data_IF_566630876081
#
_entry.id   IF_566630876081
#
_cell.length_a   1.000
_cell.length_b   1.000
_cell.length_c   1.000
_cell.angle_alpha   90.00
_cell.angle_beta   90.00
_cell.angle_gamma   90.00
#
_symmetry.space_group_name_H-M   'P 1'
#
loop_
_entity.id
_entity.type
_entity.pdbx_description
1 polymer ?
#
# COMPACT_ATOMS: atom_id res chain seq x y z
N UNK A 1 15.81 -5.69 -5.72
CA UNK A 1 15.43 -5.84 -5.08
C UNK A 1 14.51 -7.09 -5.26
N UNK A 2 13.55 -6.57 -5.96
CA UNK A 2 12.06 -7.15 -6.89
C UNK A 2 12.03 -8.03 -7.84
N UNK A 3 12.81 -7.09 -8.59
CA UNK A 3 13.10 -7.78 -10.44
C UNK A 3 11.94 -7.79 -11.29
N UNK A 4 10.96 -7.18 -10.38
CA UNK A 4 8.94 -7.42 -10.99
C UNK A 4 9.33 -6.81 -12.82
N UNK A 5 8.04 -7.65 -13.57
CA UNK A 5 8.07 -7.19 -14.92
C UNK A 5 7.57 -5.94 -15.38
N UNK A 6 7.08 -4.93 -14.24
CA UNK A 6 5.88 -4.17 -14.33
C UNK A 6 6.78 -2.87 -14.32
N UNK A 7 6.34 -1.87 -14.75
CA UNK A 7 6.88 -0.47 -14.82
C UNK A 7 7.11 -0.04 -13.39
N UNK A 8 7.78 1.07 -13.42
CA UNK A 8 8.21 1.61 -12.32
C UNK A 8 7.50 2.02 -11.12
N UNK A 9 6.35 2.66 -12.19
CA UNK A 9 4.80 3.24 -11.33
C UNK A 9 3.56 2.46 -11.31
N UNK A 10 3.76 1.50 -11.50
CA UNK A 10 2.70 0.14 -11.09
C UNK A 10 2.55 0.09 -9.55
N UNK A 11 1.19 0.05 -9.87
CA UNK A 11 0.58 0.20 -8.51
C UNK A 11 0.15 -0.60 -7.79
N UNK A 12 -0.77 -1.72 -9.36
CA UNK A 12 -1.65 -3.16 -9.42
C UNK A 12 -2.98 -2.77 -9.21
N UNK A 13 -3.37 -1.60 -9.44
CA UNK A 13 -4.52 -1.19 -10.28
C UNK A 13 -5.04 -1.64 -11.51
N UNK A 14 -5.94 -2.20 -11.59
CA UNK A 14 -6.57 -2.21 -12.68
C UNK A 14 -5.56 -3.57 -13.16
N UNK A 15 -5.06 -4.35 -12.57
CA UNK A 15 -4.43 -5.53 -12.52
C UNK A 15 -5.19 -6.61 -13.07
N UNK A 16 -4.87 -7.61 -14.29
CA UNK A 16 -6.21 -8.47 -13.86
C UNK A 16 -4.85 -9.38 -13.26
N UNK A 17 -6.01 -11.03 -13.40
CA UNK A 17 -5.73 -12.41 -12.56
C UNK A 17 -4.03 -12.88 -13.03
N UNK A 18 -3.81 -12.60 -14.81
CA UNK A 18 -2.74 -12.61 -15.31
C UNK A 18 -1.46 -12.14 -14.97
N UNK A 19 -2.06 -10.60 -14.84
CA UNK A 19 -0.82 -9.37 -14.39
C UNK A 19 -0.52 -9.88 -12.70
N UNK A 20 -0.98 -10.24 -11.88
CA UNK A 20 -1.08 -10.45 -10.48
C UNK A 20 -0.41 -11.71 -10.59
N UNK A 21 -0.20 -12.88 -11.58
CA UNK A 21 0.38 -14.24 -11.75
C UNK A 21 1.71 -13.67 -12.18
N UNK A 22 2.34 -12.37 -12.69
CA UNK A 22 3.53 -12.49 -12.96
C UNK A 22 3.99 -12.02 -12.10
N UNK A 23 3.61 -11.41 -10.78
CA UNK A 23 4.16 -11.09 -9.38
C UNK A 23 5.24 -12.36 -8.96
N UNK A 24 4.71 -13.68 -9.45
CA UNK A 24 5.14 -14.76 -8.98
C UNK A 24 6.84 -14.93 -8.89
N UNK A 25 7.27 -15.93 -7.57
CA UNK A 25 8.68 -16.15 -7.17
C UNK A 25 9.11 -14.85 -5.82
N UNK A 26 8.33 -14.18 -5.47
CA UNK A 26 8.88 -13.29 -4.51
C UNK A 26 9.26 -13.56 -3.19
N UNK A 27 10.36 -13.95 -2.44
CA UNK A 27 10.11 -14.35 -1.20
C UNK A 27 9.70 -13.53 -0.04
N UNK A 28 8.86 -14.49 0.65
CA UNK A 28 8.02 -14.54 1.94
C UNK A 28 8.91 -13.32 2.61
N UNK A 29 10.08 -13.35 2.79
CA UNK A 29 11.26 -12.54 3.42
C UNK A 29 11.63 -11.18 3.11
N UNK A 30 11.59 -11.12 1.72
CA UNK A 30 11.67 -10.28 0.65
C UNK A 30 10.25 -9.40 0.97
N UNK A 31 9.14 -9.69 1.19
CA UNK A 31 7.89 -9.03 1.10
C UNK A 31 7.77 -8.37 2.76
N UNK A 32 8.12 -9.48 4.04
CA UNK A 32 8.20 -8.91 4.86
C UNK A 32 9.02 -7.42 4.68
N UNK A 33 10.07 -8.09 4.89
CA UNK A 33 11.70 -6.81 5.09
C UNK A 33 11.34 -5.91 3.83
N UNK A 34 10.29 -5.57 3.21
CA UNK A 34 10.13 -4.29 2.54
C UNK A 34 8.56 -3.65 2.83
N UNK A 35 8.21 -4.38 3.87
CA UNK A 35 7.05 -3.72 4.61
C UNK A 35 7.81 -3.17 6.07
N UNK A 36 8.40 -3.84 6.48
CA UNK A 36 9.66 -2.97 7.87
C UNK A 36 10.05 -1.69 7.55
N UNK A 37 10.47 -1.75 5.82
CA UNK A 37 11.42 -0.68 5.65
C UNK A 37 10.42 0.52 5.42
N UNK A 38 8.96 0.18 4.72
CA UNK A 38 8.05 1.28 4.24
C UNK A 38 7.26 1.64 5.92
N UNK A 39 7.23 0.68 6.62
CA UNK A 39 7.12 0.83 7.54
C UNK A 39 7.33 2.08 8.58
N UNK A 40 9.13 1.84 8.84
CA UNK A 40 10.40 2.54 9.46
C UNK A 40 9.93 4.04 8.81
N UNK A 41 10.11 4.38 7.16
CA UNK A 41 10.21 5.45 6.85
C UNK A 41 8.70 6.26 6.63
N UNK A 42 7.72 5.47 7.06
CA UNK A 42 5.88 5.95 7.18
C UNK A 42 5.71 6.48 8.64
N UNK A 43 6.09 6.03 9.40
CA UNK A 43 6.15 6.35 11.42
C UNK A 43 7.50 8.02 11.19
N UNK A 44 8.33 7.67 10.57
CA UNK A 44 9.49 8.59 10.54
C UNK A 44 8.91 9.86 9.84
N UNK A 45 8.08 9.88 8.52
CA UNK A 45 7.36 10.25 7.73
C UNK A 45 5.91 11.20 8.67
N UNK A 46 5.16 10.38 9.42
CA UNK A 46 4.42 10.80 10.33
C UNK A 46 4.63 11.56 11.45
N UNK A 47 5.79 11.58 12.19
CA UNK A 47 6.62 11.95 13.33
C UNK A 47 6.97 13.80 12.96
N UNK A 48 6.95 13.96 11.92
CA UNK A 48 7.28 15.03 11.34
C UNK A 48 5.66 15.67 11.18
N UNK A 49 5.30 15.39 10.81
CA UNK A 49 3.64 15.74 10.23
C UNK A 49 2.72 17.12 11.63
N UNK A 50 2.87 17.92 11.18
CA UNK A 50 2.03 18.98 12.19
C UNK A 50 0.56 18.76 11.76
N UNK A 51 -0.53 19.40 12.50
CA UNK A 51 -1.89 19.77 12.54
C UNK A 51 -1.48 20.77 11.34
N UNK A 52 -0.98 21.46 10.93
CA UNK A 52 -1.28 22.24 9.91
C UNK A 52 -0.83 22.31 8.75
N UNK A 53 -0.35 21.21 8.35
CA UNK A 53 0.19 20.32 7.21
C UNK A 53 -1.08 19.46 6.92
N UNK A 54 -1.78 19.24 7.69
CA UNK A 54 -2.83 17.98 7.00
C UNK A 54 -3.85 18.90 5.95
N UNK A 55 -4.43 19.90 6.07
CA UNK A 55 -4.61 20.83 4.86
C UNK A 55 -4.36 21.00 3.74
N UNK A 56 -2.53 20.82 3.36
CA UNK A 56 -1.80 20.80 2.31
C UNK A 56 -2.33 20.39 1.07
N UNK A 57 -2.82 20.76 -0.23
CA UNK A 57 -3.32 19.50 -1.02
C UNK A 57 -2.17 19.05 -1.73
N UNK A 58 -2.01 17.37 -1.55
CA UNK A 58 -1.07 16.50 -2.58
C UNK A 58 -1.82 16.20 -3.81
N UNK A 59 -2.95 16.08 -4.17
CA UNK A 59 -3.55 15.71 -5.45
C UNK A 59 -4.78 16.83 -5.77
N UNK A 60 -4.44 17.40 -6.82
CA UNK A 60 -5.40 18.72 -7.39
C UNK A 60 -6.48 17.93 -8.64
N UNK A 61 -5.79 16.57 -9.00
CA UNK A 61 -6.40 16.00 -9.97
C UNK A 61 -8.19 15.68 -9.29
N UNK A 62 -8.47 15.99 -8.32
CA UNK A 62 -9.62 15.58 -7.76
C UNK A 62 -10.84 16.35 -7.18
N UNK A 63 -12.08 16.19 -7.21
CA UNK A 63 -12.58 17.33 -6.87
C UNK A 63 -14.00 16.43 -5.69
N UNK A 64 -13.61 17.46 -4.72
CA UNK A 64 -12.68 18.25 -3.89
C UNK A 64 -11.32 17.63 -3.76
N UNK A 65 -10.00 18.56 -4.15
CA UNK A 65 -8.79 18.17 -4.07
C UNK A 65 -8.36 17.16 -2.47
N UNK A 66 -7.34 16.41 -3.04
CA UNK A 66 -7.01 15.38 -1.99
C UNK A 66 -6.08 16.50 -0.80
N UNK A 67 -6.41 16.43 0.28
CA UNK A 67 -5.22 17.26 1.41
C UNK A 67 -4.41 16.10 2.03
N UNK A 68 -3.63 16.10 2.49
CA UNK A 68 -2.04 15.43 3.10
C UNK A 68 -3.16 14.59 4.63
N UNK A 69 -3.97 15.32 4.94
CA UNK A 69 -4.90 14.33 5.60
C UNK A 69 -6.09 13.53 5.09
N UNK A 70 -6.28 13.78 3.99
CA UNK A 70 -7.23 13.04 3.52
C UNK A 70 -6.50 11.53 3.00
N UNK A 71 -5.69 12.21 2.49
CA UNK A 71 -4.16 11.02 2.23
C UNK A 71 -4.01 9.92 2.62
N UNK A 72 -4.01 10.73 4.13
CA UNK A 72 -3.25 9.57 5.32
C UNK A 72 -4.43 8.65 5.42
N UNK A 73 -5.84 9.09 5.87
CA UNK A 73 -6.87 8.10 5.95
C UNK A 73 -6.97 7.39 4.83
N UNK A 74 -7.16 7.67 3.70
CA UNK A 74 -7.31 6.90 2.39
C UNK A 74 -5.86 5.47 2.49
N UNK A 75 -4.76 5.57 3.18
CA UNK A 75 -3.92 4.84 3.34
C UNK A 75 -4.20 3.70 4.21
N UNK A 76 -4.42 4.42 5.54
CA UNK A 76 -5.09 3.66 6.82
C UNK A 76 -6.03 2.79 6.01
N UNK A 77 -7.30 3.19 5.14
CA UNK A 77 -8.50 2.55 4.80
C UNK A 77 -7.94 1.50 3.67
N UNK A 78 -6.92 1.63 3.11
CA UNK A 78 -6.32 0.42 1.90
C UNK A 78 -6.07 -0.51 2.89
N UNK A 79 -4.96 -0.52 3.73
CA UNK A 79 -4.41 -0.92 4.52
C UNK A 79 -4.77 -1.75 5.15
N UNK A 80 -5.90 -1.57 6.35
CA UNK A 80 -7.07 -2.55 6.95
C UNK A 80 -7.53 -3.24 5.91
N UNK A 81 -8.07 -2.91 4.45
CA UNK A 81 -9.20 -3.79 3.80
C UNK A 81 -8.19 -4.67 3.01
N UNK A 82 -7.13 -4.55 3.00
CA UNK A 82 -5.96 -5.00 2.53
C UNK A 82 -5.42 -6.65 3.27
N UNK A 83 -4.88 -5.89 4.71
CA UNK A 83 -5.06 -6.99 5.54
C UNK A 83 -6.33 -7.64 6.41
N UNK A 84 -7.41 -7.96 5.80
CA UNK A 84 -8.57 -8.10 5.72
C UNK A 84 -8.73 -9.18 5.07
N UNK A 85 -8.52 -8.98 3.81
CA UNK A 85 -8.11 -10.17 2.50
C UNK A 85 -7.22 -11.09 2.51
N UNK A 86 -5.69 -10.56 2.94
CA UNK A 86 -4.75 -11.21 3.20
C UNK A 86 -5.47 -12.40 4.66
N UNK A 87 -5.94 -12.42 5.89
CA UNK A 87 -6.44 -12.79 6.35
C UNK A 87 -7.65 -14.12 6.32
N UNK A 88 -8.77 -13.28 5.13
CA UNK A 88 -9.59 -14.19 4.66
C UNK A 88 -9.13 -15.28 3.82
N UNK A 89 -7.86 -14.78 2.94
CA UNK A 89 -7.10 -15.99 2.10
C UNK A 89 -6.53 -16.81 3.01
N UNK A 90 -6.17 -16.38 3.98
CA UNK A 90 -5.12 -17.22 5.28
C UNK A 90 -5.98 -18.45 5.75
N UNK A 91 -7.06 -17.85 6.49
CA UNK A 91 -8.53 -18.31 6.73
C UNK A 91 -9.31 -19.69 5.91
N UNK A 92 -9.00 -19.42 4.68
CA UNK A 92 -9.27 -20.34 3.56
C UNK A 92 -8.40 -21.60 3.18
N UNK A 93 -7.10 -21.64 3.39
CA UNK A 93 -6.24 -22.13 3.01
C UNK A 93 -5.63 -22.88 4.52
N UNK A 94 -6.10 -22.47 5.20
CA UNK A 94 -5.89 -23.12 6.54
C UNK A 94 -7.09 -24.20 6.98
N UNK A 95 -8.13 -24.24 5.85
CA UNK A 95 -9.26 -25.30 6.34
C UNK A 95 -9.41 -26.54 6.11
N UNK A 96 -9.61 -27.58 7.26
CA UNK A 96 -9.55 -29.11 7.19
C UNK A 96 -10.21 -29.49 5.95
#
# INVERSE_FOLDING_TARGET
>A
RFELPFPRRATGYGHSPKDVAALGGVPAELLAGYHDAVHDQTVAFIRSVKDADLKRIVDDAWVPPVTLGVRLISVISDDLQHVGQAAFIRGWLERP
#
